data_IF_603335370065
#
_entry.id   IF_603335370065
#
_cell.length_a   1.000
_cell.length_b   1.000
_cell.length_c   1.000
_cell.angle_alpha   90.00
_cell.angle_beta   90.00
_cell.angle_gamma   90.00
#
_symmetry.space_group_name_H-M   'P 1'
#
loop_
_entity.id
_entity.type
_entity.pdbx_description
1 polymer ?
#
# COMPACT_ATOMS: atom_id res chain seq x y z
N UNK A 1 -24.15 2.13 -13.64
CA UNK A 1 -23.99 1.89 -14.27
C UNK A 1 -22.21 1.65 -13.69
N UNK A 2 -21.53 0.92 -13.43
CA UNK A 2 -20.59 0.77 -12.08
C UNK A 2 -19.60 0.44 -13.43
N UNK A 3 -18.50 1.05 -13.05
CA UNK A 3 -16.91 0.63 -13.49
C UNK A 3 -16.20 -0.21 -12.64
N UNK A 4 -16.40 -1.10 -12.97
CA UNK A 4 -15.58 -2.18 -12.53
C UNK A 4 -13.78 -2.24 -12.57
N UNK A 5 -13.03 -1.61 -11.62
CA UNK A 5 -11.88 -1.69 -12.07
C UNK A 5 -10.83 -2.83 -10.82
N UNK A 6 -10.68 -4.01 -12.41
CA UNK A 6 -10.18 -5.00 -12.16
C UNK A 6 -8.69 -4.87 -10.94
N UNK A 7 -8.83 -5.01 -9.78
CA UNK A 7 -8.02 -5.43 -9.06
C UNK A 7 -7.65 -6.63 -8.64
N UNK A 8 -6.04 -6.85 -9.61
CA UNK A 8 -5.49 -7.79 -9.53
C UNK A 8 -4.37 -8.42 -8.01
N UNK A 9 -5.35 -8.88 -7.24
CA UNK A 9 -4.85 -8.97 -5.47
C UNK A 9 -3.94 -10.51 -5.57
N UNK A 10 -2.41 -10.31 -5.57
CA UNK A 10 -2.10 -11.38 -5.79
C UNK A 10 -2.10 -12.01 -3.92
N UNK A 11 -3.32 -12.93 -4.00
CA UNK A 11 -3.32 -13.88 -3.13
C UNK A 11 -2.85 -14.87 -2.81
N UNK A 12 -1.40 -14.72 -1.76
CA UNK A 12 -0.93 -15.96 -1.39
C UNK A 12 -1.80 -16.49 -0.40
N UNK A 13 -2.54 -17.56 -0.73
CA UNK A 13 -3.31 -18.48 0.62
C UNK A 13 -2.33 -19.46 1.37
N UNK A 14 -2.18 -19.40 2.58
CA UNK A 14 -1.12 -20.74 3.43
C UNK A 14 -2.25 -21.52 3.49
N UNK A 15 -2.11 -22.81 2.97
CA UNK A 15 -2.42 -23.78 3.09
C UNK A 15 -2.19 -24.74 4.07
N UNK A 16 -2.38 -24.26 5.13
CA UNK A 16 -1.76 -25.43 6.18
C UNK A 16 -3.09 -25.95 6.46
N UNK A 17 -3.21 -27.05 6.09
CA UNK A 17 -4.38 -28.29 6.74
C UNK A 17 -4.19 -29.46 5.98
N UNK A 18 -3.74 -30.20 7.44
CA UNK A 18 -4.35 -31.74 7.56
C UNK A 18 -4.13 -33.06 6.56
N UNK A 19 -3.51 -33.67 6.48
CA UNK A 19 -2.93 -35.06 5.69
C UNK A 19 -4.03 -36.19 6.35
N UNK A 20 -5.28 -36.48 5.70
CA UNK A 20 -6.20 -38.13 6.58
C UNK A 20 -4.37 -39.62 5.69
N UNK A 21 -4.48 -39.84 7.00
CA UNK A 21 -3.85 -41.65 6.76
C UNK A 21 -4.75 -42.11 5.69
N UNK A 22 -4.25 -42.55 4.33
CA UNK A 22 -5.34 -43.51 3.50
C UNK A 22 -3.87 -44.40 3.02
N UNK A 23 -4.24 -45.29 3.82
CA UNK A 23 -3.77 -46.59 3.06
C UNK A 23 -3.78 -46.52 1.86
N UNK A 24 -2.69 -47.31 0.96
CA UNK A 24 -3.10 -47.13 -0.30
C UNK A 24 -2.34 -48.27 -0.99
N UNK A 25 -2.56 -49.81 -1.20
CA UNK A 25 -2.15 -50.51 -1.69
C UNK A 25 -1.56 -51.26 -3.25
N UNK A 26 -0.55 -51.41 -3.55
CA UNK A 26 -0.08 -51.06 -5.13
C UNK A 26 -0.81 -51.42 -6.40
N UNK A 27 -0.34 -50.68 -7.35
CA UNK A 27 -0.85 -51.05 -8.37
C UNK A 27 0.11 -49.87 -9.22
N UNK A 28 1.50 -49.52 -9.69
CA UNK A 28 1.84 -49.59 -10.69
C UNK A 28 1.06 -48.26 -11.72
N UNK A 29 1.09 -46.59 -11.65
CA UNK A 29 1.24 -45.78 -12.74
C UNK A 29 1.60 -45.03 -12.32
N UNK A 30 2.65 -44.86 -11.79
CA UNK A 30 3.14 -43.18 -11.31
C UNK A 30 4.04 -42.32 -12.66
N UNK A 31 3.16 -41.58 -13.02
CA UNK A 31 3.00 -40.72 -13.43
C UNK A 31 4.03 -39.86 -13.00
N UNK A 32 5.47 -39.76 -13.74
CA UNK A 32 6.70 -39.40 -13.20
C UNK A 32 6.99 -38.18 -13.70
N UNK A 33 6.94 -37.23 -12.40
CA UNK A 33 7.41 -36.02 -12.46
C UNK A 33 9.15 -36.44 -12.52
N UNK A 34 9.07 -35.92 -14.11
CA UNK A 34 11.04 -36.12 -14.70
C UNK A 34 11.72 -35.70 -13.68
N UNK A 35 13.05 -36.32 -13.16
CA UNK A 35 14.01 -36.07 -12.22
C UNK A 35 14.51 -34.87 -12.49
N UNK A 36 14.21 -34.83 -14.23
CA UNK A 36 15.29 -33.30 -15.09
C UNK A 36 14.27 -32.22 -14.37
N UNK A 37 12.76 -32.28 -14.74
CA UNK A 37 11.96 -31.16 -14.13
C UNK A 37 12.52 -31.08 -12.53
N UNK A 38 12.85 -31.18 -12.05
CA UNK A 38 12.85 -30.78 -10.36
C UNK A 38 14.18 -30.61 -10.31
N UNK A 39 15.07 -31.04 -11.03
CA UNK A 39 16.08 -30.08 -11.41
C UNK A 39 16.52 -29.05 -11.92
N UNK A 40 15.87 -28.56 -13.13
CA UNK A 40 15.45 -27.26 -13.62
C UNK A 40 14.50 -26.25 -12.46
N UNK A 41 14.22 -26.71 -11.74
CA UNK A 41 13.21 -25.97 -10.77
C UNK A 41 14.17 -25.44 -9.99
N UNK A 42 14.39 -27.03 -9.30
CA UNK A 42 15.83 -26.67 -8.33
C UNK A 42 16.71 -25.43 -8.65
N UNK A 43 17.26 -25.42 -10.16
CA UNK A 43 18.37 -24.82 -10.43
C UNK A 43 17.47 -23.27 -10.48
N UNK A 44 16.77 -22.98 -11.07
CA UNK A 44 15.69 -21.96 -11.07
C UNK A 44 15.50 -21.09 -9.64
N UNK A 45 15.02 -22.04 -8.33
CA UNK A 45 15.00 -21.49 -7.16
C UNK A 45 16.18 -21.18 -6.82
N UNK A 46 17.49 -21.70 -7.02
CA UNK A 46 19.06 -21.51 -6.51
C UNK A 46 18.92 -20.22 -7.34
N UNK A 47 18.67 -19.61 -8.25
CA UNK A 47 19.27 -18.50 -9.34
C UNK A 47 18.73 -17.36 -8.63
N UNK A 48 17.68 -17.79 -8.09
CA UNK A 48 16.09 -16.60 -7.98
C UNK A 48 16.52 -16.14 -6.58
N UNK A 49 16.82 -17.55 -5.57
CA UNK A 49 17.67 -17.25 -4.05
C UNK A 49 19.23 -16.43 -4.15
N UNK A 50 19.43 -16.95 -5.13
CA UNK A 50 21.11 -15.93 -5.34
C UNK A 50 20.85 -14.66 -5.78
N UNK A 51 20.35 -13.99 -6.60
CA UNK A 51 19.85 -13.29 -6.94
C UNK A 51 19.17 -11.96 -5.94
N UNK A 52 17.95 -12.41 -5.45
CA UNK A 52 17.55 -11.81 -4.36
C UNK A 52 18.50 -11.56 -3.05
N UNK A 53 19.21 -12.47 -2.80
CA UNK A 53 20.44 -12.41 -1.68
C UNK A 53 21.33 -11.18 -2.17
N UNK A 54 21.57 -11.25 -3.41
CA UNK A 54 22.84 -10.42 -3.96
C UNK A 54 22.01 -8.90 -3.97
N UNK A 55 20.97 -8.77 -4.23
CA UNK A 55 20.08 -7.80 -4.62
C UNK A 55 19.77 -6.93 -3.19
N UNK A 56 19.55 -7.94 -1.84
CA UNK A 56 19.57 -7.11 -0.50
C UNK A 56 20.96 -6.98 0.16
N UNK A 57 21.79 -7.61 -0.09
CA UNK A 57 23.04 -7.18 0.09
C UNK A 57 24.01 -5.96 -0.29
N UNK A 58 22.85 -6.04 -2.45
CA UNK A 58 23.33 -4.63 -2.66
C UNK A 58 23.11 -3.53 -2.12
N UNK A 59 21.61 -3.59 -1.92
CA UNK A 59 21.13 -2.33 -1.16
C UNK A 59 21.45 -1.95 -0.19
N UNK A 60 21.82 -2.62 0.94
CA UNK A 60 22.13 -2.86 2.44
C UNK A 60 23.57 -1.87 2.57
N UNK A 61 24.44 -2.42 1.34
CA UNK A 61 25.39 -1.59 1.08
C UNK A 61 25.20 -0.08 0.58
N UNK A 62 24.54 -0.20 -0.35
CA UNK A 62 24.40 1.27 -1.19
C UNK A 62 23.46 1.88 -0.81
N UNK A 63 22.65 1.60 -0.04
CA UNK A 63 21.31 2.91 0.46
C UNK A 63 21.70 2.44 1.71
N UNK A 64 22.75 3.65 2.40
CA UNK A 64 22.98 4.25 3.91
C UNK A 64 21.47 4.87 4.51
N UNK A 65 20.87 4.24 5.97
CA UNK A 65 20.07 4.47 6.54
C UNK A 65 19.86 5.75 6.29
N UNK A 66 18.37 6.09 5.86
CA UNK A 66 17.92 7.99 5.55
C UNK A 66 18.13 8.70 7.23
N UNK A 67 18.86 9.72 7.13
CA UNK A 67 18.92 10.32 8.28
C UNK A 67 17.54 10.43 9.22
N UNK A 68 17.39 10.54 10.61
CA UNK A 68 16.02 10.61 11.20
C UNK A 68 15.44 12.11 10.55
N UNK A 69 13.87 12.11 10.10
CA UNK A 69 13.67 12.89 9.74
C UNK A 69 13.92 14.41 10.81
N UNK A 70 13.42 15.64 10.37
CA UNK A 70 13.80 16.38 11.26
C UNK A 70 12.10 16.34 12.07
N UNK A 71 12.57 16.72 13.37
CA UNK A 71 10.95 17.39 14.08
C UNK A 71 9.86 17.41 13.47
N UNK A 72 9.10 17.05 13.47
CA UNK A 72 7.70 17.56 12.48
C UNK A 72 6.52 17.95 13.45
N UNK A 73 5.72 18.38 13.31
CA UNK A 73 4.18 18.47 14.01
C UNK A 73 3.66 17.39 13.78
N UNK A 74 3.92 16.92 13.32
CA UNK A 74 2.84 15.26 13.50
C UNK A 74 3.86 13.75 13.74
N UNK A 75 3.27 13.24 14.66
CA UNK A 75 3.08 12.11 14.75
C UNK A 75 3.45 11.01 14.20
N UNK A 76 4.23 10.30 13.71
CA UNK A 76 4.21 9.11 13.03
C UNK A 76 3.40 8.16 13.91
N UNK A 77 2.44 7.41 13.43
CA UNK A 77 1.91 6.10 13.63
C UNK A 77 2.49 5.41 12.84
N UNK A 78 3.65 4.27 13.60
CA UNK A 78 3.71 2.81 12.57
C UNK A 78 3.01 1.77 12.41
N UNK A 79 2.37 1.06 11.65
CA UNK A 79 1.59 0.03 11.98
C UNK A 79 2.33 -1.34 11.19
N UNK A 80 3.10 -2.13 11.65
CA UNK A 80 3.66 -3.29 11.26
C UNK A 80 2.75 -4.24 10.19
N UNK A 81 3.09 -4.04 8.87
CA UNK A 81 2.29 -5.24 8.25
C UNK A 81 1.39 -4.44 7.40
N UNK A 82 1.23 -2.95 7.52
CA UNK A 82 0.25 -2.39 6.94
C UNK A 82 1.18 -1.61 5.83
N UNK A 83 0.65 -1.33 4.30
CA UNK A 83 1.38 -0.82 3.30
C UNK A 83 1.07 0.73 3.43
N UNK A 84 0.85 1.48 4.76
CA UNK A 84 0.49 2.66 4.30
C UNK A 84 1.15 3.62 6.05
N UNK A 85 1.36 4.57 5.70
CA UNK A 85 1.88 5.67 6.90
C UNK A 85 0.63 6.82 7.27
N UNK A 86 0.58 6.30 8.62
CA UNK A 86 -0.30 7.40 9.30
C UNK A 86 0.56 8.21 9.94
N UNK A 87 0.31 9.92 9.71
CA UNK A 87 0.68 11.01 10.36
C UNK A 87 -1.36 11.56 11.34
N UNK A 88 -0.18 12.14 12.08
CA UNK A 88 -1.20 12.41 13.72
C UNK A 88 -0.91 13.54 13.98
N UNK A 89 -1.91 14.59 14.06
CA UNK A 89 -1.55 15.69 14.69
C UNK A 89 -2.82 16.70 15.46
N UNK A 90 -2.77 17.06 16.89
CA UNK A 90 -4.23 17.67 17.32
C UNK A 90 -3.80 19.45 17.20
N UNK A 91 -4.72 19.94 16.28
CA UNK A 91 -4.56 21.76 16.70
C UNK A 91 -5.61 21.79 17.86
N UNK A 92 -5.06 22.92 18.24
CA UNK A 92 -5.73 24.07 18.98
C UNK A 92 -6.50 24.86 18.37
N UNK A 93 -7.86 24.80 18.72
CA UNK A 93 -8.72 25.68 17.80
C UNK A 93 -8.15 27.56 18.46
N UNK A 94 -8.09 28.32 17.73
CA UNK A 94 -8.12 29.82 18.06
C UNK A 94 -9.31 30.23 19.00
N UNK A 95 -10.51 29.51 19.11
CA UNK A 95 -11.78 30.17 19.33
C UNK A 95 -12.58 28.81 19.97
N UNK A 96 -11.49 28.06 20.66
CA UNK A 96 -12.20 26.44 21.67
C UNK A 96 -12.49 25.26 21.08
N UNK A 97 -12.16 24.87 19.77
CA UNK A 97 -12.54 23.49 19.46
C UNK A 97 -11.31 23.03 19.01
N UNK A 98 -10.94 21.60 20.36
CA UNK A 98 -9.89 21.13 19.40
C UNK A 98 -9.84 20.40 17.98
N UNK A 99 -9.44 20.06 16.97
CA UNK A 99 -9.38 19.75 15.52
C UNK A 99 -8.45 18.96 15.72
N UNK A 100 -8.71 17.31 14.90
CA UNK A 100 -8.11 16.12 14.53
C UNK A 100 -7.40 16.59 13.61
N UNK A 101 -6.43 16.02 13.00
CA UNK A 101 -6.00 16.00 11.84
C UNK A 101 -5.37 14.45 11.89
N UNK A 102 -5.81 13.75 10.73
CA UNK A 102 -5.09 12.12 10.57
C UNK A 102 -5.29 12.20 8.89
N UNK A 103 -3.58 11.61 8.64
CA UNK A 103 -3.51 11.46 6.97
C UNK A 103 -2.78 10.13 7.12
N UNK A 104 -3.57 9.67 6.51
CA UNK A 104 -2.94 8.07 5.55
C UNK A 104 -2.58 8.09 4.24
N UNK A 105 -1.36 7.78 4.24
CA UNK A 105 -0.77 7.28 2.79
C UNK A 105 -0.20 6.39 2.60
N UNK A 106 -0.83 5.97 1.39
CA UNK A 106 -0.01 4.33 0.84
C UNK A 106 1.06 4.45 0.62
N UNK A 107 1.87 3.10 0.62
CA UNK A 107 3.19 2.67 -0.32
C UNK A 107 3.04 3.41 -1.55
N UNK A 108 3.86 3.57 -2.46
CA UNK A 108 3.60 3.63 -3.68
C UNK A 108 3.28 3.28 -4.63
N UNK A 109 1.88 3.93 -5.27
CA UNK A 109 0.76 3.07 -5.78
C UNK A 109 0.75 3.24 -7.40
N UNK A 110 1.36 4.00 -7.77
CA UNK A 110 1.95 4.24 -9.31
C UNK A 110 3.01 5.02 -9.98
N UNK A 111 3.27 4.84 -11.04
CA UNK A 111 4.86 5.02 -11.63
C UNK A 111 4.55 5.45 -13.03
N UNK A 112 5.20 6.87 -13.48
CA UNK A 112 5.35 7.44 -14.32
C UNK A 112 6.44 7.37 -15.19
N UNK A 113 7.34 6.55 -16.39
CA UNK A 113 8.35 6.90 -16.79
C UNK A 113 8.49 8.49 -16.84
N UNK A 114 9.99 8.77 -16.77
CA UNK A 114 10.67 10.10 -17.28
C UNK A 114 10.02 10.41 -18.43
N UNK A 115 9.88 11.74 -17.91
CA UNK A 115 9.87 12.52 -19.88
C UNK A 115 10.60 12.55 -20.60
N UNK A 116 10.78 11.57 -21.66
CA UNK A 116 11.61 11.96 -23.09
C UNK A 116 11.87 13.08 -23.42
N UNK A 117 12.44 14.13 -22.32
CA UNK A 117 13.09 15.36 -23.47
C UNK A 117 14.30 15.01 -23.51
N UNK A 118 15.01 15.24 -24.98
CA UNK A 118 16.32 14.96 -25.61
C UNK A 118 16.98 14.50 -24.90
N UNK A 119 18.31 13.49 -25.27
CA UNK A 119 19.74 13.62 -24.60
C UNK A 119 19.48 12.88 -23.71
N UNK A 120 18.61 12.79 -22.42
CA UNK A 120 18.84 12.99 -21.08
C UNK A 120 18.17 11.30 -20.86
N UNK A 121 18.20 10.17 -21.62
CA UNK A 121 17.49 8.85 -21.12
C UNK A 121 18.22 8.58 -19.40
N UNK A 122 18.39 9.69 -18.32
CA UNK A 122 18.30 9.12 -17.04
C UNK A 122 17.59 9.47 -15.64
N UNK A 123 16.19 9.83 -16.02
CA UNK A 123 15.64 10.79 -14.73
C UNK A 123 14.59 9.45 -14.66
N UNK A 124 14.68 9.84 -13.10
CA UNK A 124 14.16 9.23 -12.23
C UNK A 124 12.54 9.01 -12.39
N UNK A 125 11.98 7.85 -12.74
CA UNK A 125 10.66 7.81 -12.77
C UNK A 125 9.56 8.37 -11.69
N UNK A 126 8.50 9.19 -12.00
CA UNK A 126 7.69 10.11 -11.15
C UNK A 126 6.88 8.97 -10.40
N UNK A 127 6.94 9.50 -9.59
CA UNK A 127 6.45 7.90 -8.53
C UNK A 127 5.23 8.62 -7.53
N UNK A 128 3.24 7.85 -7.62
CA UNK A 128 2.43 8.36 -7.23
C UNK A 128 2.49 7.95 -5.98
N UNK A 129 1.74 8.82 -5.00
CA UNK A 129 0.86 7.87 -3.59
C UNK A 129 -0.56 8.29 -3.85
N UNK A 130 -0.95 7.85 -3.19
CA UNK A 130 -3.24 8.57 -2.47
C UNK A 130 -2.80 8.55 -1.10
N UNK A 131 -3.12 9.67 -0.80
CA UNK A 131 -3.20 10.34 -0.08
C UNK A 131 -4.72 10.35 0.69
N UNK A 132 -5.01 10.10 2.12
CA UNK A 132 -6.50 10.16 2.56
C UNK A 132 -6.23 11.00 4.00
N UNK A 133 -7.02 12.79 3.99
CA UNK A 133 -7.21 13.10 4.96
C UNK A 133 -8.12 12.97 5.61
N UNK A 134 -8.16 13.00 7.17
CA UNK A 134 -9.42 12.94 7.88
C UNK A 134 -9.59 14.31 8.81
N UNK A 135 -10.23 14.73 8.70
CA UNK A 135 -10.48 16.37 9.83
C UNK A 135 -11.48 16.08 10.78
N UNK A 136 -11.72 15.92 11.89
CA UNK A 136 -12.51 15.75 13.08
C UNK A 136 -12.36 16.63 14.34
N UNK A 137 -13.49 16.96 14.71
CA UNK A 137 -14.08 17.95 15.60
C UNK A 137 -14.00 17.58 17.17
N UNK A 138 -13.15 17.84 17.97
CA UNK A 138 -14.07 17.24 19.37
C UNK A 138 -15.51 17.58 19.64
N UNK A 139 -15.95 18.50 19.74
CA UNK A 139 -16.93 18.86 19.99
C UNK A 139 -18.09 18.46 19.17
N UNK A 140 -17.93 17.61 17.88
CA UNK A 140 -18.63 16.20 17.24
C UNK A 140 -17.83 15.14 17.25
N UNK A 141 -17.90 14.52 18.20
CA UNK A 141 -17.68 12.88 17.91
C UNK A 141 -18.16 12.44 16.78
N UNK A 142 -17.49 11.57 15.75
CA UNK A 142 -18.57 10.73 14.94
C UNK A 142 -18.72 11.82 13.48
N UNK A 143 -18.33 13.06 13.39
CA UNK A 143 -18.54 13.47 12.22
C UNK A 143 -16.97 13.88 11.69
N UNK A 144 -16.37 13.35 10.71
CA UNK A 144 -15.10 13.34 10.26
C UNK A 144 -15.01 13.85 8.78
N UNK A 145 -14.23 14.61 8.37
CA UNK A 145 -14.14 15.36 7.08
C UNK A 145 -13.32 14.67 6.46
N UNK A 146 -13.53 14.27 5.40
CA UNK A 146 -12.57 13.22 4.46
C UNK A 146 -12.07 14.18 3.26
N UNK A 147 -11.19 13.91 3.55
CA UNK A 147 -10.35 14.51 1.62
C UNK A 147 -9.90 13.14 0.85
N UNK A 148 -9.40 12.70 -0.31
CA UNK A 148 -8.76 11.91 -0.88
C UNK A 148 -8.24 12.38 -1.86
N UNK A 149 -7.05 12.50 -2.15
CA UNK A 149 -5.76 13.08 -2.77
C UNK A 149 -4.81 12.00 -3.69
N UNK A 150 -4.30 12.72 -4.76
CA UNK A 150 -3.56 11.85 -5.72
C UNK A 150 -2.48 13.06 -5.46
N UNK A 151 -1.18 11.86 -5.28
CA UNK A 151 0.17 12.75 -4.71
C UNK A 151 1.33 12.71 -5.88
N UNK A 152 1.84 13.51 -6.79
CA UNK A 152 3.35 12.96 -7.20
C UNK A 152 4.29 13.85 -6.64
N UNK A 153 5.31 13.77 -7.36
CA UNK A 153 6.37 14.30 -6.74
C UNK A 153 6.54 15.91 -6.30
N UNK A 154 5.77 16.25 -7.47
CA UNK A 154 5.59 17.80 -7.44
C UNK A 154 4.86 18.45 -7.65
N UNK A 155 3.52 17.83 -7.56
CA UNK A 155 1.63 18.60 -7.54
C UNK A 155 1.11 17.27 -6.39
N UNK A 156 -0.28 17.70 -5.80
CA UNK A 156 -0.67 17.22 -5.17
C UNK A 156 -2.46 17.86 -4.92
N UNK A 157 -3.13 16.93 -5.98
CA UNK A 157 -4.32 17.01 -6.41
C UNK A 157 -5.55 16.24 -5.42
N UNK A 158 -6.58 17.39 -4.84
CA UNK A 158 -7.43 16.65 -4.21
C UNK A 158 -8.54 16.28 -5.07
N UNK A 159 -8.90 15.03 -4.61
CA UNK A 159 -9.99 14.17 -5.89
C UNK A 159 -11.61 14.27 -5.61
N UNK A 160 -11.45 14.11 -3.67
CA UNK A 160 -12.54 14.46 -3.54
C UNK A 160 -12.77 14.72 -2.23
N UNK A 161 -14.09 14.91 -1.72
CA UNK A 161 -13.80 16.00 -0.27
C UNK A 161 -15.34 15.30 -0.20
N UNK A 162 -15.89 14.30 1.10
CA UNK A 162 -17.38 14.44 1.43
C UNK A 162 -16.83 14.15 3.19
N UNK A 163 -18.38 14.07 4.03
CA UNK A 163 -18.90 13.97 5.30
C UNK A 163 -18.48 12.49 5.36
N UNK A 164 -17.92 11.98 6.71
CA UNK A 164 -18.54 10.32 7.15
C UNK A 164 -19.04 10.51 8.34
N UNK A 165 -19.98 9.99 8.61
CA UNK A 165 -20.81 9.60 10.01
C UNK A 165 -20.14 8.26 10.43
N UNK A 166 -19.36 8.26 11.48
CA UNK A 166 -18.63 7.43 12.57
C UNK A 166 -19.60 7.29 13.43
N UNK A 167 -20.60 6.73 13.59
CA UNK A 167 -21.66 5.96 14.68
C UNK A 167 -23.32 6.30 14.14
N UNK A 168 -23.92 5.41 14.96
CA UNK A 168 -25.63 5.49 14.56
C UNK A 168 -25.79 4.14 12.99
N UNK A 169 -26.91 4.16 12.51
CA UNK A 169 -27.25 3.26 11.34
C UNK A 169 -26.42 3.62 9.99
N UNK A 170 -25.74 2.83 9.51
CA UNK A 170 -25.15 3.48 8.37
C UNK A 170 -26.16 4.52 7.53
N UNK A 171 -25.74 5.69 6.62
CA UNK A 171 -26.83 6.31 5.72
C UNK A 171 -27.00 5.15 4.54
N UNK A 172 -28.34 4.90 4.24
CA UNK A 172 -28.28 4.17 2.73
C UNK A 172 -27.47 4.56 1.65
N UNK A 173 -27.39 5.64 1.47
CA UNK A 173 -26.57 6.57 0.90
C UNK A 173 -25.40 7.59 1.40
N UNK A 174 -24.57 7.23 1.49
CA UNK A 174 -23.36 8.06 1.41
C UNK A 174 -22.91 8.80 0.43
N UNK A 175 -23.03 10.57 0.55
CA UNK A 175 -22.75 11.89 -0.44
C UNK A 175 -21.09 11.48 -0.60
N UNK A 176 -20.63 11.18 -1.50
CA UNK A 176 -19.01 10.67 -1.76
C UNK A 176 -18.41 12.09 -2.61
N UNK A 177 -18.96 12.82 -2.45
CA UNK A 177 -18.30 14.21 -2.70
C UNK A 177 -18.56 14.30 -3.81
N UNK A 178 -18.28 15.49 -4.51
CA UNK A 178 -17.90 15.49 -5.94
C UNK A 178 -16.74 14.60 -6.26
N UNK A 179 -16.39 14.70 -7.69
CA UNK A 179 -15.06 14.19 -8.52
C UNK A 179 -14.67 15.54 -8.87
N UNK A 180 -13.04 16.03 -8.43
CA UNK A 180 -12.73 17.73 -8.59
C UNK A 180 -12.05 17.19 -9.81
N UNK A 181 -11.73 17.87 -10.80
CA UNK A 181 -10.77 17.89 -12.16
C UNK A 181 -9.24 18.64 -12.12
#
# INVERSE_FOLDING_TARGET
>A
MALALARRLLRLRPHLGTLPLLSSNSSHFLGTRTYISDMRRSALVDRLLRSVRSEISSLNNFAPPPSPPPPTPFTVVDRPGEQWARLRRVFPAAEGEEEEVRVDATLVDGALPPSRSGADTGGQPRLHISVKVEVSKAARPGVVLTFECSAWPDEMEVRRVFLVRRGGPAPVQQYVGRQFR
#
